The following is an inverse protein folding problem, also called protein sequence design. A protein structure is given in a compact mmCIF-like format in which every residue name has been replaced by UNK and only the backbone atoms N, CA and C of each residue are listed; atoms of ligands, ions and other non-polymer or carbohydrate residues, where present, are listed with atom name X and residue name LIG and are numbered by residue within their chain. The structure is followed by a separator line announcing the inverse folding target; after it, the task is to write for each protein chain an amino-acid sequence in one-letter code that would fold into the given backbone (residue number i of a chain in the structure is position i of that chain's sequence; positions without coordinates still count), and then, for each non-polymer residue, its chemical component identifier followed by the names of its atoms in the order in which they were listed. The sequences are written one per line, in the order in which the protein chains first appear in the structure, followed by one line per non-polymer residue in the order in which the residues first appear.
data_IF_373500217571
#
_entry.id   IF_373500217571
#
_cell.length_a   1.000
_cell.length_b   1.000
_cell.length_c   1.000
_cell.angle_alpha   90.00
_cell.angle_beta   90.00
_cell.angle_gamma   90.00
#
_symmetry.space_group_name_H-M   'P 1'
#
loop_
_entity.id
_entity.type
_entity.pdbx_description
1 polymer ?
#
# COMPACT_ATOMS: atom_id res chain seq x y z
N UNK A 1 20.75 -56.99 42.09
CA UNK A 1 20.67 -55.69 43.17
C UNK A 1 20.21 -54.50 41.83
N UNK A 2 18.93 -54.02 41.73
CA UNK A 2 18.35 -52.84 40.76
C UNK A 2 18.65 -51.94 40.98
N UNK A 3 18.81 -51.27 39.47
CA UNK A 3 19.03 -49.73 40.03
C UNK A 3 18.37 -49.26 39.05
N UNK A 4 17.44 -48.36 39.25
CA UNK A 4 16.20 -47.70 38.53
C UNK A 4 16.43 -46.16 38.34
N UNK A 5 16.73 -45.67 37.22
CA UNK A 5 16.75 -43.88 37.29
C UNK A 5 16.25 -43.61 36.88
N UNK A 6 16.29 -42.44 38.34
CA UNK A 6 15.20 -41.04 38.55
C UNK A 6 15.14 -39.88 37.47
N UNK A 7 13.73 -39.87 37.13
CA UNK A 7 13.15 -38.65 36.08
C UNK A 7 13.44 -37.21 36.86
N UNK A 8 15.12 -36.48 35.97
CA UNK A 8 14.53 -34.63 36.29
C UNK A 8 13.97 -34.30 36.07
N UNK A 9 13.19 -33.04 37.09
CA UNK A 9 12.58 -32.29 36.65
C UNK A 9 12.40 -31.29 35.47
N UNK A 10 11.16 -31.57 34.91
CA UNK A 10 11.15 -30.54 33.79
C UNK A 10 10.77 -28.83 34.38
N UNK A 11 11.40 -28.35 34.10
CA UNK A 11 11.65 -26.65 33.89
C UNK A 11 10.15 -26.30 33.21
N UNK A 12 9.19 -25.77 34.24
CA UNK A 12 8.49 -24.55 33.33
C UNK A 12 9.01 -23.79 32.68
N UNK A 13 9.29 -23.56 31.59
CA UNK A 13 9.17 -21.65 30.71
C UNK A 13 8.38 -21.17 31.08
N UNK A 14 7.32 -20.21 31.16
CA UNK A 14 6.67 -19.64 31.77
C UNK A 14 6.25 -18.67 30.16
N UNK A 15 5.34 -19.13 29.70
CA UNK A 15 5.32 -18.57 28.41
C UNK A 15 4.56 -17.22 28.56
N UNK A 16 4.33 -16.54 29.45
CA UNK A 16 3.82 -15.36 29.71
C UNK A 16 5.00 -13.85 28.74
N UNK A 17 6.17 -14.50 29.63
CA UNK A 17 7.50 -13.55 29.59
C UNK A 17 7.87 -13.46 27.52
N UNK A 18 7.58 -14.21 27.29
CA UNK A 18 7.38 -14.60 25.64
C UNK A 18 6.70 -14.16 24.84
N UNK A 19 5.38 -13.77 25.26
CA UNK A 19 4.64 -13.21 24.82
C UNK A 19 4.60 -11.38 25.00
N UNK A 20 4.90 -11.47 25.91
CA UNK A 20 5.12 -9.84 26.45
C UNK A 20 6.18 -9.01 25.96
N UNK A 21 7.41 -9.95 25.24
CA UNK A 21 8.59 -9.83 24.87
C UNK A 21 8.30 -9.80 23.26
N UNK A 22 7.20 -10.35 22.49
CA UNK A 22 6.48 -10.37 20.96
C UNK A 22 6.09 -8.73 20.93
N UNK A 23 4.74 -8.91 21.92
CA UNK A 23 4.32 -7.22 21.81
C UNK A 23 4.80 -5.90 22.14
N UNK A 24 6.01 -5.96 22.65
CA UNK A 24 7.18 -5.00 23.07
C UNK A 24 7.49 -4.86 21.35
N UNK A 25 7.88 -6.14 21.02
CA UNK A 25 8.92 -5.40 19.50
C UNK A 25 7.65 -5.41 18.39
N UNK A 26 6.88 -5.97 18.84
CA UNK A 26 5.31 -5.68 17.53
C UNK A 26 5.04 -4.49 17.58
N UNK A 27 5.12 -3.77 18.50
CA UNK A 27 4.79 -2.25 19.23
C UNK A 27 6.07 -1.33 19.33
N UNK A 28 7.61 -1.41 19.23
CA UNK A 28 8.30 -0.56 18.88
C UNK A 28 8.46 -0.49 17.00
N UNK A 29 8.33 -1.88 16.22
CA UNK A 29 8.14 -1.70 14.78
C UNK A 29 6.90 -1.20 14.66
N UNK A 30 5.58 -1.04 14.75
CA UNK A 30 4.95 -0.13 15.04
C UNK A 30 5.43 1.48 14.77
N UNK A 31 5.47 1.76 15.84
CA UNK A 31 6.24 2.96 16.54
C UNK A 31 7.37 3.29 15.44
N UNK A 32 8.08 2.84 14.44
CA UNK A 32 9.00 3.02 14.06
C UNK A 32 8.69 3.27 12.40
N UNK A 33 7.73 2.94 12.13
CA UNK A 33 6.72 2.36 11.03
C UNK A 33 6.31 3.97 11.31
N UNK A 34 5.23 4.38 12.13
CA UNK A 34 4.51 5.34 12.19
C UNK A 34 5.42 6.78 11.69
N UNK A 35 6.61 6.79 12.47
CA UNK A 35 7.41 7.41 12.71
C UNK A 35 8.01 7.61 11.22
N UNK A 36 8.44 6.66 10.31
CA UNK A 36 8.80 6.83 8.98
C UNK A 36 7.76 7.58 7.97
N UNK A 37 6.74 6.87 8.64
CA UNK A 37 5.09 7.78 7.76
C UNK A 37 5.24 9.07 7.73
N UNK A 38 5.66 9.93 9.01
CA UNK A 38 5.31 11.02 9.31
C UNK A 38 5.83 11.80 9.34
N UNK A 39 7.62 11.20 8.83
CA UNK A 39 8.91 12.52 8.42
C UNK A 39 8.56 12.29 6.57
N UNK A 40 7.91 10.63 6.04
CA UNK A 40 7.62 10.85 4.48
C UNK A 40 6.58 12.11 4.55
N UNK A 41 5.42 12.19 5.61
CA UNK A 41 4.30 12.95 5.32
C UNK A 41 4.83 14.26 5.47
N UNK A 42 5.37 14.83 6.83
CA UNK A 42 6.16 16.01 6.74
C UNK A 42 6.61 16.63 5.73
N UNK A 43 7.66 15.73 5.00
CA UNK A 43 8.33 15.87 3.84
C UNK A 43 7.66 16.51 2.50
N UNK A 44 6.61 15.67 2.48
CA UNK A 44 5.22 15.66 1.19
C UNK A 44 4.84 16.90 1.43
N UNK A 45 4.24 17.49 2.63
CA UNK A 45 3.84 18.25 2.69
C UNK A 45 4.36 19.82 2.68
N UNK A 46 5.74 19.70 3.04
CA UNK A 46 6.97 20.92 2.52
C UNK A 46 7.12 21.45 1.30
N UNK A 47 7.11 19.91 0.35
CA UNK A 47 7.20 20.14 -1.14
C UNK A 47 6.04 20.19 -1.48
N UNK A 48 4.90 19.99 -1.31
CA UNK A 48 3.48 20.47 -2.13
C UNK A 48 3.50 22.25 -1.58
N UNK A 49 3.50 22.80 -0.28
CA UNK A 49 3.74 24.00 0.04
C UNK A 49 4.58 24.84 -1.11
N UNK A 50 5.49 24.60 -1.25
CA UNK A 50 6.70 25.02 -1.81
C UNK A 50 6.33 24.89 -3.57
N UNK A 51 5.99 24.10 -3.95
CA UNK A 51 5.28 23.61 -5.63
C UNK A 51 4.32 24.42 -5.79
N UNK A 52 3.49 24.79 -4.79
CA UNK A 52 2.23 25.25 -4.69
C UNK A 52 2.62 27.00 -4.46
N UNK A 53 3.37 27.75 -3.77
CA UNK A 53 4.04 29.23 -4.37
C UNK A 53 4.50 28.95 -5.34
N UNK A 54 5.39 28.33 -6.02
CA UNK A 54 6.20 28.42 -7.35
C UNK A 54 4.89 28.74 -8.31
N UNK A 55 3.74 27.62 -8.32
CA UNK A 55 2.81 27.62 -9.10
C UNK A 55 2.15 28.78 -9.04
N UNK A 56 1.80 29.67 -8.11
CA UNK A 56 1.06 30.72 -7.86
C UNK A 56 1.92 31.77 -8.17
N UNK A 57 3.41 31.69 -8.01
CA UNK A 57 3.93 33.02 -8.81
C UNK A 57 4.08 33.30 -10.41
N UNK A 58 4.09 32.20 -10.71
CA UNK A 58 4.38 31.76 -12.41
C UNK A 58 2.80 31.52 -12.95
N UNK A 59 1.63 31.40 -12.37
CA UNK A 59 0.64 31.03 -13.09
C UNK A 59 -0.54 31.59 -12.42
N UNK A 60 -1.78 31.76 -13.49
CA UNK A 60 -2.71 32.60 -13.31
C UNK A 60 -3.35 31.58 -12.93
N UNK A 61 -3.01 30.52 -12.11
CA UNK A 61 -3.67 29.66 -11.23
C UNK A 61 -4.40 29.98 -10.18
N UNK A 62 -5.77 29.34 -10.08
CA UNK A 62 -7.19 29.93 -9.24
C UNK A 62 -7.30 28.60 -8.28
N UNK A 63 -7.58 28.85 -7.09
CA UNK A 63 -7.61 27.89 -6.11
C UNK A 63 -8.73 26.71 -6.74
N UNK A 64 -10.17 27.46 -6.76
CA UNK A 64 -10.83 26.85 -7.65
C UNK A 64 -10.62 26.08 -8.87
N UNK A 65 -10.10 25.94 -9.79
CA UNK A 65 -9.19 25.32 -10.69
C UNK A 65 -8.41 23.94 -10.24
N UNK A 66 -7.57 24.51 -9.45
CA UNK A 66 -6.92 23.32 -8.47
C UNK A 66 -7.56 22.06 -7.86
N UNK A 67 -8.80 22.79 -6.80
CA UNK A 67 -9.75 21.58 -6.35
C UNK A 67 -10.70 21.14 -7.32
N UNK A 68 -11.19 21.80 -8.57
CA UNK A 68 -11.49 21.36 -9.41
C UNK A 68 -11.21 19.92 -10.02
N UNK A 69 -9.32 20.25 -10.43
CA UNK A 69 -8.30 19.23 -11.03
C UNK A 69 -8.19 17.85 -9.95
N UNK A 70 -8.32 18.51 -8.51
CA UNK A 70 -8.08 17.60 -7.46
C UNK A 70 -9.29 16.32 -7.55
N UNK A 71 -10.45 16.61 -7.78
CA UNK A 71 -11.77 15.95 -7.67
C UNK A 71 -11.89 15.14 -8.60
N UNK A 72 -11.56 15.64 -10.53
CA UNK A 72 -10.96 15.01 -11.50
C UNK A 72 -10.38 13.78 -11.13
N UNK A 73 -8.78 13.92 -10.80
CA UNK A 73 -7.85 13.11 -11.15
C UNK A 73 -7.98 11.92 -9.36
N UNK A 74 -9.13 11.80 -8.65
CA UNK A 74 -9.65 11.32 -7.93
C UNK A 74 -10.22 10.30 -8.53
N UNK A 75 -11.58 11.10 -9.49
CA UNK A 75 -12.84 10.24 -10.00
C UNK A 75 -11.67 9.42 -10.99
N UNK A 76 -11.11 9.73 -11.73
CA UNK A 76 -10.29 8.85 -12.82
C UNK A 76 -9.45 7.96 -11.98
N UNK A 77 -9.34 8.29 -11.08
CA UNK A 77 -8.66 6.98 -9.94
C UNK A 77 -9.75 5.79 -9.77
N UNK A 78 -10.54 6.27 -9.26
CA UNK A 78 -11.61 5.66 -9.22
C UNK A 78 -12.27 4.55 -10.07
N UNK A 79 -12.33 5.07 -11.71
CA UNK A 79 -12.75 4.99 -13.09
C UNK A 79 -11.49 3.75 -12.84
N UNK A 80 -10.46 3.85 -12.86
CA UNK A 80 -9.00 2.86 -13.69
C UNK A 80 -9.29 1.98 -12.71
N UNK A 81 -9.78 1.40 -11.31
CA UNK A 81 -10.17 0.98 -10.45
C UNK A 81 -11.26 -0.56 -10.93
N UNK A 82 -12.52 0.52 -11.54
CA UNK A 82 -13.54 -0.74 -12.14
C UNK A 82 -13.50 -0.87 -13.52
N UNK A 83 -12.32 0.03 -14.47
CA UNK A 83 -12.14 -0.38 -15.69
C UNK A 83 -12.10 -1.84 -15.99
N UNK A 84 -12.91 -2.61 -16.96
CA UNK A 84 -12.73 -3.93 -17.44
C UNK A 84 -12.00 -4.16 -18.57
N UNK A 85 -11.18 -5.13 -19.17
CA UNK A 85 -11.02 -5.37 -20.27
C UNK A 85 -11.26 -6.33 -20.63
N UNK A 86 -11.97 -6.40 -21.80
CA UNK A 86 -12.05 -8.23 -22.26
C UNK A 86 -10.76 -8.66 -22.65
N UNK A 87 -10.75 -10.04 -22.44
CA UNK A 87 -9.67 -10.75 -22.99
C UNK A 87 -9.51 -11.42 -24.50
N UNK A 88 -8.52 -10.95 -25.31
CA UNK A 88 -8.18 -11.72 -26.52
C UNK A 88 -8.68 -12.86 -26.45
N UNK A 89 -8.39 -13.95 -25.90
CA UNK A 89 -8.73 -15.19 -26.28
C UNK A 89 -9.93 -15.88 -26.09
N UNK A 90 -10.42 -15.25 -25.03
CA UNK A 90 -11.39 -15.91 -24.21
C UNK A 90 -12.90 -15.09 -24.34
N UNK A 91 -12.58 -14.00 -24.78
CA UNK A 91 -13.66 -12.71 -24.22
C UNK A 91 -14.34 -12.40 -22.93
N UNK A 92 -13.97 -12.51 -22.26
CA UNK A 92 -14.64 -12.57 -20.53
C UNK A 92 -13.74 -11.34 -20.15
N UNK A 93 -14.52 -10.49 -19.73
CA UNK A 93 -14.25 -9.51 -18.72
C UNK A 93 -13.42 -9.42 -17.28
N UNK A 94 -12.27 -9.21 -17.22
CA UNK A 94 -11.05 -8.98 -16.29
C UNK A 94 -11.05 -7.25 -16.05
N UNK A 95 -10.54 -7.64 -14.90
CA UNK A 95 -10.07 -5.96 -13.95
C UNK A 95 -8.96 -5.64 -14.69
N UNK A 96 -8.92 -4.35 -15.39
CA UNK A 96 -7.66 -3.97 -15.91
C UNK A 96 -6.52 -3.66 -15.44
N UNK A 97 -6.69 -3.45 -14.13
CA UNK A 97 -5.30 -3.71 -13.10
C UNK A 97 -4.80 -5.12 -12.94
N UNK A 98 -5.41 -6.21 -13.74
CA UNK A 98 -4.95 -7.71 -13.86
C UNK A 98 -3.73 -7.95 -15.16
N UNK A 99 -2.44 -8.53 -14.70
CA UNK A 99 -1.74 -8.64 -16.01
C UNK A 99 -2.37 -9.48 -17.35
N UNK A 100 -3.19 -10.26 -17.12
CA UNK A 100 -3.43 -11.45 -18.04
C UNK A 100 -5.11 -12.13 -17.05
N UNK A 101 -5.76 -12.36 -18.12
CA UNK A 101 -7.07 -12.80 -18.02
C UNK A 101 -7.40 -14.07 -16.71
N UNK A 102 -7.76 -13.92 -15.61
CA UNK A 102 -8.12 -15.03 -14.89
C UNK A 102 -8.35 -15.96 -14.99
N UNK A 103 -8.89 -16.32 -16.31
CA UNK A 103 -10.23 -17.28 -16.70
C UNK A 103 -8.81 -18.24 -17.77
N UNK A 104 -8.63 -17.50 -18.75
CA UNK A 104 -7.79 -18.40 -19.46
C UNK A 104 -6.27 -17.93 -19.60
N UNK A 105 -5.59 -17.04 -18.65
CA UNK A 105 -4.22 -16.74 -18.63
C UNK A 105 -3.95 -15.99 -20.40
N UNK A 106 -4.80 -15.61 -20.86
CA UNK A 106 -4.37 -14.46 -21.84
C UNK A 106 -4.43 -13.09 -21.88
N UNK A 107 -3.64 -12.63 -22.76
CA UNK A 107 -3.72 -10.99 -22.92
C UNK A 107 -5.26 -10.69 -22.73
N UNK A 108 -5.15 -9.02 -22.07
CA UNK A 108 -6.51 -8.40 -22.34
C UNK A 108 -6.14 -7.13 -22.99
N UNK A 109 -7.44 -6.98 -23.60
CA UNK A 109 -7.17 -6.29 -25.10
C UNK A 109 -7.14 -4.31 -24.49
N UNK A 110 -6.73 -4.11 -24.15
CA UNK A 110 -7.07 -2.22 -23.63
C UNK A 110 -4.95 -1.75 -23.68
N UNK A 111 -5.28 -0.40 -23.75
CA UNK A 111 -4.02 0.11 -22.80
C UNK A 111 -4.41 0.63 -21.24
N UNK A 112 -3.54 0.33 -20.47
CA UNK A 112 -3.81 0.42 -19.25
C UNK A 112 -3.57 1.92 -19.24
N UNK A 113 -4.33 2.78 -18.89
CA UNK A 113 -4.09 4.26 -18.05
C UNK A 113 -3.84 4.12 -17.07
N UNK A 114 -2.16 3.72 -17.06
CA UNK A 114 -1.63 3.91 -16.08
C UNK A 114 -1.43 5.84 -15.23
N UNK A 115 -1.80 5.99 -13.81
CA UNK A 115 -1.02 7.08 -13.36
C UNK A 115 0.28 6.62 -13.43
N UNK A 116 1.45 8.20 -13.66
CA UNK A 116 2.52 8.20 -13.80
C UNK A 116 3.42 8.02 -12.68
N UNK A 117 2.11 8.15 -11.34
CA UNK A 117 2.33 8.02 -9.75
C UNK A 117 2.23 6.63 -9.86
N UNK A 118 1.66 5.39 -10.49
CA UNK A 118 1.07 3.76 -9.98
C UNK A 118 2.27 3.14 -10.06
N UNK A 119 3.50 3.64 -10.04
CA UNK A 119 4.82 2.75 -10.00
C UNK A 119 5.74 3.14 -8.74
N UNK A 120 5.10 4.55 -7.80
CA UNK A 120 6.08 5.45 -6.90
C UNK A 120 5.34 4.23 -5.05
#
# INVERSE_FOLDING_TARGET
MMFFPMPQGSKKVNTNDAEVGKLANDTSEQADRLKTLENKFTRLSTLTEALWDILLEKGELDEHLLKARIQQVAQEREDRKTEKLPCRKCGMQNAASKPACIYCGGELDGELNESPFAGL
#
